data_IF_253558343720
#
_entry.id   IF_253558343720
#
_cell.length_a   1.000
_cell.length_b   1.000
_cell.length_c   1.000
_cell.angle_alpha   90.00
_cell.angle_beta   90.00
_cell.angle_gamma   90.00
#
_symmetry.space_group_name_H-M   'P 1'
#
loop_
_entity.id
_entity.type
_entity.pdbx_description
1 polymer ?
#
# COMPACT_ATOMS: atom_id res chain seq x y z
N UNK A 1 -33.22 3.81 -21.44
CA UNK A 1 -32.59 2.74 -22.71
C UNK A 1 -31.46 2.58 -22.32
N UNK A 2 -30.96 1.50 -22.94
CA UNK A 2 -29.04 0.95 -22.84
C UNK A 2 -28.54 2.42 -23.53
N UNK A 3 -29.26 3.17 -24.75
CA UNK A 3 -28.52 4.74 -24.92
C UNK A 3 -28.32 5.62 -23.71
N UNK A 4 -29.64 5.65 -22.58
CA UNK A 4 -29.27 6.37 -21.41
C UNK A 4 -27.96 6.38 -20.41
N UNK A 5 -28.20 5.09 -20.31
CA UNK A 5 -26.73 4.29 -19.53
C UNK A 5 -25.02 5.00 -20.03
N UNK A 6 -25.21 4.52 -21.48
CA UNK A 6 -23.71 4.50 -21.94
C UNK A 6 -23.32 5.89 -22.84
N UNK A 7 -22.52 6.74 -23.34
CA UNK A 7 -22.42 7.29 -24.49
C UNK A 7 -21.00 7.42 -24.90
N UNK A 8 -21.09 7.69 -26.62
CA UNK A 8 -19.31 7.39 -27.27
C UNK A 8 -18.50 8.43 -25.83
N UNK A 9 -17.57 7.67 -25.91
CA UNK A 9 -16.25 8.45 -25.01
C UNK A 9 -16.19 7.77 -23.94
N UNK A 10 -17.31 7.07 -23.25
CA UNK A 10 -17.04 6.59 -22.01
C UNK A 10 -16.20 5.42 -21.97
N UNK A 11 -15.65 5.23 -20.81
CA UNK A 11 -14.62 4.08 -20.57
C UNK A 11 -15.39 3.58 -19.73
N UNK A 12 -16.21 2.10 -20.14
CA UNK A 12 -16.93 1.34 -19.68
C UNK A 12 -15.97 -0.54 -19.51
N UNK A 13 -16.11 -0.97 -18.41
CA UNK A 13 -15.73 -2.37 -18.18
C UNK A 13 -16.75 -3.30 -17.76
N UNK A 14 -16.67 -4.43 -19.22
CA UNK A 14 -17.64 -5.44 -19.06
C UNK A 14 -16.86 -6.87 -19.04
N UNK A 15 -16.49 -7.63 -17.66
CA UNK A 15 -15.40 -8.94 -17.64
C UNK A 15 -15.97 -9.71 -18.72
N UNK A 16 -17.52 -9.99 -18.15
CA UNK A 16 -18.09 -11.04 -18.61
C UNK A 16 -18.21 -10.98 -20.66
N UNK A 17 -17.61 -9.50 -21.34
CA UNK A 17 -17.72 -9.90 -22.67
C UNK A 17 -16.28 -9.71 -22.78
N UNK A 18 -15.25 -9.28 -21.85
CA UNK A 18 -13.74 -9.34 -22.29
C UNK A 18 -13.89 -8.02 -23.20
N UNK A 19 -14.59 -6.58 -22.44
CA UNK A 19 -14.41 -5.49 -22.45
C UNK A 19 -13.74 -4.69 -21.67
N UNK A 20 -12.62 -3.92 -21.86
CA UNK A 20 -12.41 -2.65 -21.14
C UNK A 20 -11.73 -1.45 -21.79
N UNK A 21 -12.37 -0.46 -21.80
CA UNK A 21 -11.92 0.67 -22.94
C UNK A 21 -12.93 1.73 -22.87
N UNK A 22 -12.67 2.44 -23.98
CA UNK A 22 -13.97 3.43 -24.43
C UNK A 22 -14.53 3.16 -25.70
N UNK A 23 -16.00 3.48 -25.28
CA UNK A 23 -17.00 3.31 -26.39
C UNK A 23 -17.23 4.29 -27.48
N UNK A 24 -16.60 3.53 -28.54
CA UNK A 24 -16.49 4.19 -29.95
C UNK A 24 -17.45 4.56 -30.51
N UNK A 25 -18.58 3.78 -30.60
CA UNK A 25 -20.05 3.90 -31.17
C UNK A 25 -21.24 2.89 -30.62
N UNK A 26 -22.12 3.49 -31.05
CA UNK A 26 -23.46 2.74 -30.34
C UNK A 26 -24.72 2.78 -31.50
N UNK A 27 -24.56 1.54 -32.02
CA UNK A 27 -25.92 1.65 -32.93
C UNK A 27 -27.31 0.46 -32.61
N UNK A 28 -28.13 0.46 -33.45
CA UNK A 28 -29.74 -0.48 -32.75
C UNK A 28 -29.30 -1.95 -32.05
N UNK A 29 -28.10 -2.26 -31.91
CA UNK A 29 -27.74 -3.84 -32.17
C UNK A 29 -26.73 -3.90 -31.07
N UNK A 30 -25.68 -3.30 -31.83
CA UNK A 30 -24.13 -3.35 -30.54
C UNK A 30 -23.93 -1.83 -29.89
N UNK A 31 -22.68 -2.22 -29.31
CA UNK A 31 -22.21 -1.03 -28.57
C UNK A 31 -20.59 -1.82 -29.12
N UNK A 32 -20.35 -0.42 -29.66
CA UNK A 32 -18.00 -0.71 -29.98
C UNK A 32 -17.40 -0.33 -28.98
N UNK A 33 -16.59 -0.71 -28.36
CA UNK A 33 -15.49 -0.79 -27.46
C UNK A 33 -14.10 -1.10 -27.56
N UNK A 34 -13.41 -0.29 -27.96
CA UNK A 34 -11.58 -0.22 -28.40
C UNK A 34 -11.28 -0.19 -26.91
N UNK A 35 -10.83 -1.44 -26.70
CA UNK A 35 -10.31 -1.74 -25.47
C UNK A 35 -8.48 -0.99 -25.27
N UNK A 36 -8.06 -1.18 -24.34
CA UNK A 36 -7.01 -0.34 -23.84
C UNK A 36 -5.52 -1.23 -24.54
N UNK A 37 -5.95 -2.40 -25.06
CA UNK A 37 -4.71 -3.39 -25.46
C UNK A 37 -5.20 -2.96 -27.10
N UNK A 38 -5.95 -1.79 -27.85
CA UNK A 38 -6.18 -1.44 -28.98
C UNK A 38 -6.71 -2.91 -30.27
N UNK A 39 -7.64 -3.49 -29.38
CA UNK A 39 -8.60 -4.03 -29.65
C UNK A 39 -10.00 -3.72 -29.54
N UNK A 40 -10.98 -4.95 -30.39
CA UNK A 40 -11.74 -4.21 -30.22
C UNK A 40 -13.46 -4.96 -30.43
N UNK A 41 -13.78 -4.85 -28.77
CA UNK A 41 -15.15 -5.57 -28.56
C UNK A 41 -16.11 -5.09 -28.86
N UNK A 42 -17.54 -5.88 -29.63
CA UNK A 42 -18.84 -5.63 -30.04
C UNK A 42 -19.81 -6.35 -28.88
N UNK A 43 -20.24 -5.45 -27.90
CA UNK A 43 -21.32 -5.83 -27.28
C UNK A 43 -22.85 -5.69 -27.85
N UNK A 44 -23.56 -6.89 -27.35
CA UNK A 44 -24.86 -6.66 -27.69
C UNK A 44 -25.80 -5.92 -26.82
N UNK A 45 -25.98 -4.84 -27.41
CA UNK A 45 -27.15 -4.07 -26.71
C UNK A 45 -27.62 -4.53 -25.27
N UNK A 46 -28.38 -6.22 -25.55
CA UNK A 46 -29.42 -6.78 -24.27
C UNK A 46 -28.28 -6.69 -23.56
N UNK A 47 -27.18 -7.33 -23.73
CA UNK A 47 -26.34 -7.93 -22.65
C UNK A 47 -25.93 -6.46 -21.56
N UNK A 48 -25.96 -4.79 -22.25
CA UNK A 48 -25.96 -4.09 -21.19
C UNK A 48 -26.90 -4.07 -20.01
N UNK A 49 -28.46 -4.68 -20.65
CA UNK A 49 -29.15 -4.09 -19.96
C UNK A 49 -29.67 -5.84 -18.60
N UNK A 50 -29.25 -7.10 -19.79
CA UNK A 50 -29.20 -8.38 -18.55
C UNK A 50 -27.90 -8.46 -17.67
N UNK A 51 -26.73 -7.59 -17.88
CA UNK A 51 -25.52 -8.26 -17.14
C UNK A 51 -25.15 -7.05 -16.88
N UNK A 52 -24.27 -7.00 -15.16
CA UNK A 52 -23.58 -5.83 -15.26
C UNK A 52 -22.34 -5.35 -15.49
N UNK A 53 -22.15 -4.10 -15.41
CA UNK A 53 -20.85 -3.31 -16.30
C UNK A 53 -21.01 -2.52 -15.59
N UNK A 54 -19.25 -1.90 -15.36
CA UNK A 54 -18.94 -0.52 -14.69
C UNK A 54 -18.55 0.34 -15.77
N UNK A 55 -19.31 1.57 -15.65
CA UNK A 55 -18.90 3.18 -16.10
C UNK A 55 -18.47 3.64 -15.48
N UNK A 56 -17.14 4.37 -16.21
CA UNK A 56 -16.28 4.66 -15.61
C UNK A 56 -16.31 6.46 -15.64
N UNK A 57 -17.51 6.79 -16.23
CA UNK A 57 -17.52 8.16 -16.40
C UNK A 57 -17.80 8.93 -14.92
N UNK A 58 -18.38 8.69 -14.08
CA UNK A 58 -18.80 8.83 -12.34
C UNK A 58 -17.39 9.37 -12.04
N UNK A 59 -16.60 8.60 -12.17
CA UNK A 59 -14.77 8.54 -11.63
C UNK A 59 -14.39 9.84 -12.16
N UNK A 60 -14.57 9.46 -13.73
CA UNK A 60 -14.16 11.45 -14.37
C UNK A 60 -14.73 12.19 -14.01
N UNK A 61 -15.69 12.48 -13.36
CA UNK A 61 -16.51 13.74 -13.28
C UNK A 61 -16.32 13.99 -11.83
N UNK A 62 -15.81 12.63 -11.06
CA UNK A 62 -15.79 12.99 -9.78
C UNK A 62 -14.54 14.15 -8.99
N UNK A 63 -14.60 14.13 -7.48
CA UNK A 63 -13.18 14.55 -6.88
C UNK A 63 -11.75 14.26 -6.99
N UNK A 64 -11.61 13.18 -7.43
CA UNK A 64 -10.36 12.32 -7.22
C UNK A 64 -10.54 10.64 -8.26
N UNK A 65 -9.77 10.32 -7.95
CA UNK A 65 -9.12 8.88 -8.39
C UNK A 65 -8.77 7.66 -7.31
N UNK A 66 -9.70 6.87 -6.64
CA UNK A 66 -9.28 6.30 -5.78
C UNK A 66 -7.86 5.28 -5.90
N UNK A 67 -7.00 5.21 -4.92
CA UNK A 67 -5.71 4.56 -4.92
C UNK A 67 -5.58 3.69 -3.74
N UNK A 68 -5.39 2.29 -3.25
CA UNK A 68 -5.25 1.83 -2.65
C UNK A 68 -3.89 0.77 -2.69
N UNK A 69 -2.88 1.08 -1.92
CA UNK A 69 -1.83 0.50 -2.00
C UNK A 69 -1.53 -0.16 -0.49
N UNK A 70 -0.96 -1.47 -0.10
CA UNK A 70 -0.33 -1.90 1.30
C UNK A 70 1.38 -1.76 0.97
N UNK A 71 1.67 -1.44 2.29
CA UNK A 71 3.30 -1.91 2.54
C UNK A 71 2.87 -2.70 3.32
N UNK A 72 3.93 -3.70 3.31
CA UNK A 72 4.48 -4.98 4.10
C UNK A 72 5.47 -4.59 5.11
N UNK A 73 5.30 -4.94 6.08
CA UNK A 73 6.45 -4.41 7.45
C UNK A 73 6.66 -5.77 7.55
N UNK A 74 7.86 -5.75 8.18
CA UNK A 74 8.46 -7.13 9.22
C UNK A 74 7.94 -7.04 10.53
N UNK A 75 7.49 -8.19 10.83
CA UNK A 75 7.00 -8.08 12.52
C UNK A 75 8.18 -7.92 13.60
N UNK A 76 9.29 -8.41 12.62
CA UNK A 76 10.80 -8.33 13.91
C UNK A 76 11.36 -6.96 14.01
N UNK A 77 11.02 -6.14 12.69
CA UNK A 77 11.14 -4.50 12.78
C UNK A 77 10.96 -3.46 13.95
N UNK A 78 9.05 -4.38 14.37
CA UNK A 78 8.60 -3.56 15.44
C UNK A 78 9.50 -3.20 16.68
N UNK A 79 9.31 -1.92 17.27
CA UNK A 79 9.76 -1.95 18.45
C UNK A 79 9.38 -0.62 19.51
N UNK A 80 9.61 -0.35 20.47
CA UNK A 80 9.21 0.72 21.47
C UNK A 80 10.03 1.74 20.72
N UNK A 81 9.58 3.06 20.83
CA UNK A 81 10.52 4.00 20.29
C UNK A 81 10.82 4.70 21.82
N UNK A 82 11.78 5.41 22.59
CA UNK A 82 12.26 5.74 23.64
C UNK A 82 11.80 7.66 22.90
N UNK A 83 11.42 8.77 23.88
CA UNK A 83 11.71 9.93 23.89
C UNK A 83 12.17 10.73 23.14
N UNK A 84 13.77 10.11 23.04
CA UNK A 84 14.69 10.96 22.37
C UNK A 84 14.89 9.96 20.77
N UNK A 85 14.38 9.17 20.56
CA UNK A 85 14.46 7.99 19.38
C UNK A 85 12.99 9.38 18.66
N UNK A 86 11.81 9.40 18.92
CA UNK A 86 11.40 10.06 18.85
C UNK A 86 11.25 11.44 18.17
N UNK A 87 12.54 12.09 19.16
CA UNK A 87 12.71 13.88 18.77
C UNK A 87 13.63 13.60 17.67
N UNK A 88 14.42 12.71 17.34
CA UNK A 88 15.11 12.65 16.32
C UNK A 88 14.77 12.31 15.11
N UNK A 89 13.37 11.00 15.28
CA UNK A 89 12.46 11.01 13.93
C UNK A 89 11.53 12.37 13.71
N UNK A 90 11.37 12.86 14.02
CA UNK A 90 10.94 14.31 14.16
C UNK A 90 11.89 15.31 13.30
N UNK A 91 12.67 15.58 13.69
CA UNK A 91 14.02 16.68 13.27
C UNK A 91 14.38 15.72 11.82
N UNK A 92 14.14 14.40 11.19
CA UNK A 92 14.68 14.17 10.34
C UNK A 92 14.91 14.60 8.95
N UNK A 93 15.33 14.78 7.92
CA UNK A 93 14.48 15.74 7.14
C UNK A 93 13.09 15.25 6.19
N UNK A 94 13.42 13.65 5.91
CA UNK A 94 12.37 12.79 5.34
C UNK A 94 11.18 13.21 6.20
N UNK A 95 11.17 13.82 7.32
CA UNK A 95 9.58 13.40 8.23
C UNK A 95 9.33 14.95 8.89
N UNK A 96 10.53 16.00 8.81
CA UNK A 96 10.08 17.19 9.61
C UNK A 96 8.76 18.24 9.18
N UNK A 97 8.53 17.95 7.86
CA UNK A 97 7.52 19.07 6.91
C UNK A 97 5.88 17.96 7.50
N UNK A 98 5.95 16.87 8.21
CA UNK A 98 4.68 16.58 8.65
C UNK A 98 5.01 15.88 10.14
N UNK A 99 5.72 16.42 10.95
CA UNK A 99 6.10 16.28 11.93
C UNK A 99 5.15 16.65 13.27
N UNK A 100 4.49 17.70 12.82
CA UNK A 100 3.78 18.45 14.11
C UNK A 100 2.08 17.93 13.58
N UNK A 101 1.92 17.40 12.53
CA UNK A 101 0.93 17.10 12.40
C UNK A 101 0.61 15.42 12.26
N UNK A 102 1.57 14.24 12.35
CA UNK A 102 1.93 13.58 12.48
C UNK A 102 1.90 13.55 14.70
N UNK A 103 2.10 14.27 15.07
CA UNK A 103 1.97 14.01 16.76
C UNK A 103 0.45 14.55 16.97
N UNK A 104 -0.12 15.27 16.28
CA UNK A 104 -1.18 15.40 16.52
C UNK A 104 -2.03 14.25 15.90
N UNK A 105 -2.34 13.82 15.34
CA UNK A 105 -3.13 12.62 14.77
C UNK A 105 -2.18 11.68 15.77
N UNK A 106 -1.49 11.49 16.44
CA UNK A 106 -0.80 10.43 17.33
C UNK A 106 -1.50 10.37 18.16
N UNK A 107 -1.61 11.56 19.16
CA UNK A 107 -2.47 11.91 20.51
C UNK A 107 -3.22 11.91 20.37
N UNK A 108 -4.25 11.96 19.16
CA UNK A 108 -5.77 11.74 19.13
C UNK A 108 -6.04 10.48 19.28
N UNK A 109 -5.35 9.68 18.35
CA UNK A 109 -5.69 7.93 18.11
C UNK A 109 -4.87 7.30 18.80
N UNK A 110 -4.25 7.28 20.02
CA UNK A 110 -3.24 6.51 20.81
C UNK A 110 -3.45 7.08 22.07
N UNK A 111 -3.95 6.09 22.78
CA UNK A 111 -4.25 6.14 24.29
C UNK A 111 -3.35 5.70 25.56
N UNK A 112 -2.29 4.78 24.60
CA UNK A 112 -1.07 4.08 25.29
C UNK A 112 0.29 5.31 25.79
N UNK A 113 1.11 4.26 26.88
CA UNK A 113 2.48 5.44 26.82
C UNK A 113 2.89 4.92 26.20
N UNK A 114 3.22 4.01 25.88
CA UNK A 114 4.15 3.11 24.89
C UNK A 114 4.15 3.52 23.33
N UNK A 115 4.81 3.90 22.85
CA UNK A 115 5.09 4.59 20.95
C UNK A 115 5.50 3.47 20.47
N UNK A 116 5.08 2.74 20.14
CA UNK A 116 4.71 1.90 19.03
C UNK A 116 5.73 2.41 17.48
N UNK A 117 6.73 2.14 17.17
CA UNK A 117 7.36 2.68 16.01
C UNK A 117 6.48 2.84 14.57
N UNK A 118 5.66 1.28 14.36
CA UNK A 118 4.85 1.45 13.40
C UNK A 118 3.80 2.14 13.60
N UNK A 119 3.11 2.79 14.59
CA UNK A 119 2.01 3.48 14.87
C UNK A 119 2.35 4.98 14.38
N UNK A 120 3.36 5.51 15.08
CA UNK A 120 4.03 6.99 14.90
C UNK A 120 4.11 6.71 13.38
N UNK A 121 4.66 5.55 12.69
CA UNK A 121 4.77 5.94 11.17
C UNK A 121 3.58 5.80 10.33
N UNK A 122 2.56 5.03 10.83
CA UNK A 122 0.98 5.23 10.37
C UNK A 122 0.84 6.83 10.25
N UNK A 123 0.60 7.63 11.52
CA UNK A 123 0.87 8.61 12.07
C UNK A 123 0.84 9.44 11.20
N UNK A 124 2.34 9.41 10.55
CA UNK A 124 3.25 10.02 9.60
C UNK A 124 3.15 9.99 8.14
N UNK A 125 2.49 8.69 7.85
CA UNK A 125 2.01 8.63 6.66
C UNK A 125 0.51 9.08 6.20
N UNK A 126 -0.61 9.17 7.40
CA UNK A 126 -2.01 9.92 7.27
C UNK A 126 -1.05 11.52 7.26
N UNK A 127 -0.53 11.81 8.15
CA UNK A 127 -0.13 13.30 8.11
C UNK A 127 0.55 13.70 6.88
N UNK A 128 1.51 13.18 6.50
CA UNK A 128 2.21 13.72 5.03
C UNK A 128 0.93 13.41 3.86
N UNK A 129 0.04 11.85 4.05
CA UNK A 129 -0.65 12.64 2.62
C UNK A 129 -1.78 13.33 2.82
N UNK A 130 -2.10 13.93 3.93
CA UNK A 130 -3.03 15.11 4.24
C UNK A 130 -2.23 16.57 3.48
N UNK A 131 -1.45 16.35 3.83
CA UNK A 131 -0.49 17.18 2.91
C UNK A 131 0.14 17.69 2.12
N UNK A 132 -0.24 16.44 1.18
CA UNK A 132 0.68 16.22 -0.22
C UNK A 132 -0.66 17.01 -1.54
N UNK A 133 -0.14 17.63 -1.89
CA UNK A 133 -0.85 18.31 -3.19
C UNK A 133 -2.00 18.12 -4.35
N UNK A 134 -1.75 16.52 -4.92
CA UNK A 134 -1.99 16.31 -5.07
C UNK A 134 -3.06 15.47 -4.65
N UNK A 135 -3.28 15.03 -3.68
CA UNK A 135 -4.54 14.11 -2.99
C UNK A 135 -5.67 14.84 -2.76
N UNK A 136 -6.70 14.38 -3.27
CA UNK A 136 -7.94 14.59 -2.82
C UNK A 136 -8.48 15.40 -1.68
N UNK A 137 -8.42 16.41 -1.50
CA UNK A 137 -8.67 16.84 -0.06
C UNK A 137 -10.28 16.48 0.82
N UNK A 138 -11.07 16.60 -0.33
CA UNK A 138 -12.41 16.51 0.09
C UNK A 138 -12.89 14.93 0.20
N UNK A 139 -12.01 13.92 -0.17
CA UNK A 139 -12.56 12.52 0.48
C UNK A 139 -11.76 11.99 0.93
N UNK A 140 -12.34 10.70 1.03
CA UNK A 140 -12.20 9.75 2.19
C UNK A 140 -10.34 9.20 1.62
N UNK A 141 -9.69 10.14 3.41
CA UNK A 141 -8.42 9.41 3.24
C UNK A 141 -7.87 8.86 5.01
N UNK A 142 -7.31 7.49 4.61
CA UNK A 142 -6.79 6.74 5.60
C UNK A 142 -5.56 5.57 5.37
N UNK A 143 -4.90 5.82 6.59
CA UNK A 143 -3.68 5.03 6.80
C UNK A 143 -4.21 3.79 7.74
N UNK A 144 -4.41 2.81 7.32
CA UNK A 144 -5.06 1.44 8.11
C UNK A 144 -4.12 0.15 8.31
N UNK A 145 -4.45 -0.62 9.22
CA UNK A 145 -3.97 -1.74 9.51
C UNK A 145 -4.99 -2.55 8.85
N UNK A 146 -4.36 -3.84 7.98
CA UNK A 146 -5.60 -4.99 7.43
C UNK A 146 -4.91 -6.51 8.58
N UNK A 147 -5.92 -7.28 8.10
CA UNK A 147 -5.89 -8.41 8.78
C UNK A 147 -4.30 -8.53 7.95
N UNK A 148 -3.31 -9.26 9.24
CA UNK A 148 -1.91 -9.53 9.01
C UNK A 148 -1.76 -10.93 8.73
N UNK A 149 -0.99 -11.52 7.96
CA UNK A 149 -0.33 -12.87 7.69
C UNK A 149 0.75 -13.59 7.75
N UNK A 150 1.44 -14.29 6.66
CA UNK A 150 2.55 -14.99 6.57
C UNK A 150 3.15 -13.93 6.55
N UNK A 151 2.95 -12.64 5.61
CA UNK A 151 3.79 -11.89 5.12
C UNK A 151 3.92 -10.74 5.67
N UNK A 152 3.50 -10.99 7.07
CA UNK A 152 3.81 -9.67 7.73
C UNK A 152 2.32 -8.27 8.20
N UNK A 153 2.67 -7.42 8.25
CA UNK A 153 1.88 -6.93 8.38
C UNK A 153 1.89 -5.85 7.58
N UNK A 154 0.17 -5.53 7.11
CA UNK A 154 0.05 -4.63 6.06
C UNK A 154 -0.33 -3.50 6.45
N UNK A 155 0.10 -2.54 6.57
CA UNK A 155 -0.13 -1.45 6.35
C UNK A 155 -0.71 -0.50 4.79
N UNK A 156 -2.35 -0.25 4.95
CA UNK A 156 -2.79 0.39 3.86
C UNK A 156 -3.07 1.76 3.22
N UNK A 157 -2.36 2.25 2.26
CA UNK A 157 -2.79 3.71 1.79
C UNK A 157 -4.07 3.92 0.90
N UNK A 158 -4.89 4.40 1.87
CA UNK A 158 -6.16 4.68 1.10
C UNK A 158 -6.84 5.74 1.07
N UNK A 159 -6.68 6.42 -0.43
CA UNK A 159 -7.31 8.05 -0.90
C UNK A 159 -7.56 8.31 -2.10
N UNK A 160 -7.75 9.19 -2.34
CA UNK A 160 -7.57 9.74 -3.86
C UNK A 160 -6.97 10.81 -4.49
N UNK A 161 -6.57 10.19 -5.75
CA UNK A 161 -5.41 11.09 -6.30
C UNK A 161 -6.36 12.53 -6.92
N UNK A 162 -6.55 13.41 -7.12
CA UNK A 162 -7.12 14.54 -7.34
C UNK A 162 -6.57 14.70 -9.01
N UNK A 163 -5.20 14.12 -9.64
CA UNK A 163 -5.39 14.00 -10.84
C UNK A 163 -5.86 12.28 -11.28
N UNK A 164 -6.50 11.95 -11.92
CA UNK A 164 -7.47 11.12 -12.70
C UNK A 164 -6.57 10.77 -13.63
N UNK A 165 -5.92 11.30 -14.85
CA UNK A 165 -5.63 10.61 -16.08
C UNK A 165 -4.49 9.56 -15.71
N UNK A 166 -4.66 8.08 -16.25
CA UNK A 166 -3.83 7.13 -15.87
C UNK A 166 -2.79 6.98 -15.32
N UNK A 167 -1.63 7.48 -16.68
CA UNK A 167 -0.02 7.66 -16.10
C UNK A 167 0.03 8.65 -15.36
N UNK A 168 -0.68 9.76 -15.09
CA UNK A 168 0.01 10.72 -14.05
C UNK A 168 -0.32 10.38 -12.71
N UNK A 169 -1.87 9.44 -13.03
CA UNK A 169 -2.25 8.90 -11.41
C UNK A 169 -0.82 8.11 -10.83
N UNK A 170 -0.58 7.38 -11.67
CA UNK A 170 0.38 6.45 -11.45
C UNK A 170 1.46 6.87 -11.00
N UNK A 171 2.23 7.47 -11.97
CA UNK A 171 3.05 8.47 -11.15
C UNK A 171 3.43 9.46 -10.24
N UNK A 172 2.10 9.86 -9.63
CA UNK A 172 1.71 10.30 -7.92
C UNK A 172 1.86 9.48 -7.53
N UNK A 173 0.83 7.92 -7.47
CA UNK A 173 1.07 7.17 -6.49
C UNK A 173 2.63 6.42 -6.21
N UNK A 174 3.16 6.26 -7.19
CA UNK A 174 4.46 5.77 -7.15
C UNK A 174 5.37 6.94 -6.47
N UNK A 175 5.26 8.03 -6.93
CA UNK A 175 6.58 9.32 -5.94
C UNK A 175 5.86 8.89 -4.27
N UNK A 176 4.59 8.67 -4.23
CA UNK A 176 4.24 8.71 -2.47
C UNK A 176 4.74 7.86 -2.23
N UNK A 177 4.98 6.40 -2.57
CA UNK A 177 5.34 5.03 -2.27
C UNK A 177 6.91 5.01 -2.21
N UNK A 178 7.32 6.07 -2.78
CA UNK A 178 9.07 5.99 -2.76
C UNK A 178 9.53 7.01 -1.81
N UNK A 179 8.73 7.86 -1.55
CA UNK A 179 8.73 8.95 0.26
C UNK A 179 8.55 8.16 1.20
N UNK A 180 7.83 7.18 1.09
CA UNK A 180 7.31 6.37 2.32
C UNK A 180 8.55 4.82 2.56
N UNK A 181 8.83 4.72 1.44
CA UNK A 181 9.93 3.81 1.55
C UNK A 181 10.77 4.18 1.78
N UNK A 182 11.44 5.74 1.14
CA UNK A 182 12.93 6.94 2.52
C UNK A 182 12.33 6.97 3.86
N UNK A 183 11.24 6.80 3.95
CA UNK A 183 11.00 7.71 5.84
C UNK A 183 10.70 6.29 6.49
N UNK A 184 10.08 5.04 5.72
CA UNK A 184 10.21 4.37 6.71
C UNK A 184 11.54 3.43 8.02
N UNK A 185 12.58 3.90 7.14
CA UNK A 185 13.55 3.31 7.91
C UNK A 185 13.96 4.23 9.15
N UNK A 186 12.86 5.76 8.78
CA UNK A 186 13.96 6.61 10.10
C UNK A 186 13.00 6.40 11.45
N UNK A 187 11.57 5.42 10.65
CA UNK A 187 11.53 4.84 12.34
C UNK A 187 11.61 3.73 12.63
N UNK A 188 13.14 2.97 12.24
CA UNK A 188 13.48 1.95 12.02
C UNK A 188 12.99 0.64 12.27
N UNK A 189 11.53 1.00 10.83
CA UNK A 189 10.72 -0.09 9.97
C UNK A 189 11.79 -0.82 8.99
N UNK A 190 11.44 -2.05 8.52
CA UNK A 190 11.89 -3.07 7.74
C UNK A 190 10.64 -3.30 7.04
N UNK A 191 10.65 -3.23 5.43
CA UNK A 191 9.41 -3.90 4.49
C UNK A 191 10.38 -5.33 4.96
N UNK A 192 8.51 -6.32 4.44
CA UNK A 192 8.45 -7.80 4.89
C UNK A 192 9.28 -8.13 3.52
N UNK A 193 10.10 -9.05 3.14
CA UNK A 193 10.63 -9.77 1.94
C UNK A 193 10.63 -11.18 2.03
N UNK A 194 10.14 -12.00 1.57
CA UNK A 194 10.17 -13.58 1.79
C UNK A 194 11.96 -13.92 1.85
N UNK A 195 12.01 -14.38 2.71
CA UNK A 195 13.40 -15.14 2.34
C UNK A 195 13.66 -15.70 1.17
N UNK A 196 15.17 -15.63 0.53
CA UNK A 196 15.39 -16.44 -0.61
C UNK A 196 15.68 -17.64 0.07
N UNK A 197 15.88 -18.77 -0.82
CA UNK A 197 16.39 -20.18 -0.58
C UNK A 197 17.78 -20.01 -0.01
N UNK A 198 18.83 -19.28 -0.26
CA UNK A 198 19.74 -19.16 0.24
C UNK A 198 20.50 -18.09 1.13
N UNK A 199 19.06 -17.27 1.31
CA UNK A 199 19.01 -16.66 3.20
C UNK A 199 18.45 -17.64 4.26
N UNK A 200 17.32 -18.71 3.62
CA UNK A 200 17.40 -19.56 4.31
C UNK A 200 18.16 -20.83 4.97
N UNK A 201 19.26 -21.01 3.77
CA UNK A 201 20.26 -21.61 3.80
C UNK A 201 20.94 -21.44 4.67
N UNK A 202 21.60 -19.88 4.91
CA UNK A 202 22.61 -19.46 5.85
C UNK A 202 21.84 -19.43 7.26
N UNK A 203 20.51 -19.24 7.37
CA UNK A 203 19.78 -19.19 8.86
C UNK A 203 20.15 -20.36 9.56
N UNK A 204 19.67 -21.60 8.70
CA UNK A 204 19.69 -22.94 9.12
C UNK A 204 20.87 -23.64 9.65
N UNK A 205 22.66 -23.01 8.64
CA UNK A 205 23.75 -23.02 8.68
C UNK A 205 24.29 -22.61 10.22
N UNK A 206 23.67 -21.25 10.11
CA UNK A 206 24.35 -20.59 11.42
C UNK A 206 23.79 -21.18 12.87
N UNK A 207 22.55 -21.77 12.68
CA UNK A 207 21.99 -22.92 14.10
C UNK A 207 22.97 -24.00 14.13
N UNK A 208 23.91 -24.64 13.56
CA UNK A 208 24.71 -25.73 14.00
C UNK A 208 25.64 -25.65 14.97
N UNK A 209 26.10 -24.31 14.74
CA UNK A 209 27.23 -24.04 15.09
C UNK A 209 27.60 -23.81 16.56
N UNK A 210 26.60 -23.42 17.43
CA UNK A 210 26.15 -23.26 18.57
C UNK A 210 25.68 -24.18 19.46
N UNK A 211 25.62 -25.45 19.23
CA UNK A 211 25.73 -26.32 20.16
C UNK A 211 27.10 -27.34 20.06
N UNK A 212 27.65 -26.99 19.24
CA UNK A 212 28.98 -27.96 19.18
C UNK A 212 30.32 -27.39 20.46
N UNK A 213 29.75 -26.14 20.83
CA UNK A 213 30.72 -25.67 22.44
C UNK A 213 30.30 -26.12 23.56
N UNK A 214 29.60 -26.65 24.05
CA UNK A 214 29.45 -27.22 25.61
C UNK A 214 29.61 -28.60 25.79
N UNK A 215 30.28 -29.60 24.89
CA UNK A 215 30.41 -30.57 25.45
C UNK A 215 32.04 -31.06 25.48
N UNK A 216 33.45 -30.14 25.81
CA UNK A 216 34.41 -30.88 25.86
C UNK A 216 35.18 -29.84 26.94
N UNK A 217 34.61 -29.80 28.44
CA UNK A 217 35.32 -29.31 29.59
C UNK A 217 34.75 -29.60 30.59
N UNK A 218 34.41 -31.63 30.89
CA UNK A 218 34.21 -32.09 32.11
C UNK A 218 34.72 -33.52 32.20
N UNK A 219 36.35 -33.71 31.88
CA UNK A 219 37.39 -34.64 32.37
C UNK A 219 38.15 -34.56 32.35
N UNK A 220 39.25 -34.22 33.35
CA UNK A 220 40.57 -34.78 33.82
C UNK A 220 40.85 -33.77 35.20
N UNK A 221 40.42 -34.10 36.16
CA UNK A 221 40.78 -34.30 37.49
C UNK A 221 40.12 -35.44 38.37
N UNK A 222 41.30 -36.62 38.78
CA UNK A 222 40.84 -37.51 39.38
C UNK A 222 41.66 -38.39 39.21
N UNK A 223 42.80 -38.34 39.77
CA UNK A 223 43.98 -39.57 40.97
C UNK A 223 45.15 -38.86 41.02
N UNK A 224 45.04 -39.08 42.51
CA UNK A 224 46.38 -38.87 43.01
C UNK A 224 46.18 -38.69 44.55
N UNK A 225 46.03 -39.60 45.42
CA UNK A 225 46.55 -40.06 47.04
C UNK A 225 45.19 -40.22 47.72
#
# INVERSE_FOLDING_TARGET
SAQDMIHPGDWIEMPSKGADGVVTDINVSNVKVRNWNNTITMIPIYSLVSEAFTNWRSMEESAGRQFRRPLYFDVTSLGELTPQQVEAIEKHPAVTAAAIKMQQIFRETNTGHAVLNLALFRCYAQAYLSQHPQIAADQTLIVRYLPFDENGIKLELYGYSAEKRFAFYEAIVADIINHLFIAAPVFGLKFYQRPSASQSAVLLAGTDDTDRNDSHDTLLSGSAH
#
